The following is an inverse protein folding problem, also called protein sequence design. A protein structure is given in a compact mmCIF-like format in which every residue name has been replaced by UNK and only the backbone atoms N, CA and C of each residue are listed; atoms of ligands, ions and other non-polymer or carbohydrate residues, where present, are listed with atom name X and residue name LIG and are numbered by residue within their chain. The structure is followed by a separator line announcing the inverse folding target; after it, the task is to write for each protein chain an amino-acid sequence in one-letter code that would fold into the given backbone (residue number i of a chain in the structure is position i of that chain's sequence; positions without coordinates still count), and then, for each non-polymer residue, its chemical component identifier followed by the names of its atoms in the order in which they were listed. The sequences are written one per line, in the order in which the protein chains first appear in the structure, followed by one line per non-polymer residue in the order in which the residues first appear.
data_IF_805646422844
#
_entry.id   IF_805646422844
#
_cell.length_a   1.000
_cell.length_b   1.000
_cell.length_c   1.000
_cell.angle_alpha   90.00
_cell.angle_beta   90.00
_cell.angle_gamma   90.00
#
_symmetry.space_group_name_H-M   'P 1'
#
loop_
_entity.id
_entity.type
_entity.pdbx_description
1 polymer ?
#
# COMPACT_ATOMS: atom_id res chain seq x y z
N UNK A 1 -10.91 -6.11 -24.56
CA UNK A 1 -11.37 -5.41 -23.90
C UNK A 1 -10.62 -4.25 -23.62
N UNK A 2 -11.12 -3.21 -24.06
CA UNK A 2 -10.14 -1.71 -23.42
C UNK A 2 -10.79 -1.12 -21.95
N UNK A 3 -11.21 -1.40 -21.48
CA UNK A 3 -11.73 -1.02 -20.00
C UNK A 3 -10.55 -1.77 -19.39
N UNK A 4 -9.87 -1.13 -18.09
CA UNK A 4 -8.79 -1.57 -17.14
C UNK A 4 -8.85 -1.03 -15.93
N UNK A 5 -8.24 -1.38 -15.12
CA UNK A 5 -7.87 -0.74 -14.06
C UNK A 5 -7.18 -0.05 -13.68
N UNK A 6 -6.38 1.28 -14.20
CA UNK A 6 -5.50 1.80 -14.14
C UNK A 6 -5.01 2.97 -12.87
N UNK A 7 -6.10 3.50 -11.88
CA UNK A 7 -5.72 3.93 -10.80
C UNK A 7 -6.81 3.78 -9.70
N UNK A 8 -5.86 3.52 -8.24
CA UNK A 8 -6.59 2.99 -6.84
C UNK A 8 -6.25 4.35 -6.54
N UNK A 9 -7.04 4.27 -5.50
CA UNK A 9 -6.09 5.78 -4.22
C UNK A 9 -6.35 5.28 -2.53
N UNK A 10 -5.31 5.52 -1.99
CA UNK A 10 -5.21 5.82 -0.35
C UNK A 10 -5.33 7.10 0.42
N UNK A 11 -6.10 7.11 1.29
CA UNK A 11 -5.97 8.29 1.63
C UNK A 11 -4.65 8.47 2.73
N UNK A 12 -3.80 9.79 2.40
CA UNK A 12 -2.84 9.84 3.43
C UNK A 12 -2.50 10.71 4.69
N UNK A 13 -2.09 10.83 5.62
CA UNK A 13 -2.30 12.28 6.38
C UNK A 13 -1.02 13.49 5.60
N UNK A 14 -0.31 13.50 4.85
CA UNK A 14 0.95 13.77 4.43
C UNK A 14 1.46 13.09 3.19
N UNK A 15 1.30 13.88 1.87
CA UNK A 15 1.58 13.59 1.07
C UNK A 15 3.59 13.23 0.80
N UNK A 16 4.18 14.08 1.39
CA UNK A 16 5.12 14.24 1.12
C UNK A 16 6.49 13.15 2.24
N UNK A 17 5.23 12.84 3.29
CA UNK A 17 5.51 11.69 4.24
C UNK A 17 5.21 10.49 3.46
N UNK A 18 4.21 10.46 3.39
CA UNK A 18 3.60 8.99 2.03
C UNK A 18 4.54 8.70 1.12
N UNK A 19 5.06 9.90 0.10
CA UNK A 19 5.77 9.64 -0.45
C UNK A 19 7.25 8.82 -0.31
N UNK A 20 7.72 9.36 0.83
CA UNK A 20 8.95 8.83 1.12
C UNK A 20 8.52 7.36 1.87
N UNK A 21 7.94 7.03 2.36
CA UNK A 21 7.38 5.90 2.60
C UNK A 21 7.38 4.60 1.62
N UNK A 22 6.35 5.13 0.95
CA UNK A 22 6.37 4.24 -0.25
C UNK A 22 7.30 3.62 -1.28
N UNK A 23 8.12 4.89 -1.45
CA UNK A 23 8.86 4.82 -2.49
C UNK A 23 10.56 4.35 -1.57
N UNK A 24 10.90 5.11 -0.93
CA UNK A 24 11.91 4.58 0.09
C UNK A 24 11.70 3.24 1.40
N UNK A 25 10.92 2.96 1.53
CA UNK A 25 10.74 1.74 2.73
C UNK A 25 10.13 0.43 2.35
N UNK A 26 9.11 0.90 1.09
CA UNK A 26 8.20 0.01 0.31
C UNK A 26 9.29 -0.51 -0.82
N UNK A 27 9.85 0.39 -1.25
CA UNK A 27 10.22 0.18 -2.94
C UNK A 27 9.23 0.56 -3.78
N UNK A 28 8.32 0.99 -4.05
CA UNK A 28 7.66 1.33 -5.17
C UNK A 28 8.27 3.01 -6.20
N UNK A 29 7.58 2.72 -7.21
CA UNK A 29 8.44 3.76 -7.94
C UNK A 29 8.02 5.26 -8.35
N UNK A 30 8.22 6.14 -7.93
CA UNK A 30 7.03 7.59 -8.30
C UNK A 30 7.05 7.33 -9.86
N UNK A 31 5.68 7.81 -10.08
CA UNK A 31 4.81 7.75 -11.90
C UNK A 31 4.86 9.11 -12.37
N UNK A 32 4.27 9.79 -11.11
CA UNK A 32 3.41 10.90 -11.43
C UNK A 32 3.39 12.07 -9.98
N UNK A 33 4.16 13.23 -10.54
CA UNK A 33 3.90 14.26 -8.98
C UNK A 33 4.13 15.52 -9.95
N UNK A 34 2.35 16.61 -9.45
CA UNK A 34 2.43 17.49 -10.43
C UNK A 34 1.18 18.20 -9.15
N UNK A 35 1.56 20.06 -9.27
CA UNK A 35 0.47 20.14 -8.27
C UNK A 35 -0.62 20.35 -9.03
N UNK A 36 -2.15 20.48 -8.15
CA UNK A 36 -3.26 20.13 -8.57
C UNK A 36 -4.14 20.88 -7.16
N UNK A 37 -4.94 22.11 -7.64
CA UNK A 37 -5.37 22.75 -6.45
C UNK A 37 -5.08 22.45 -5.03
N UNK A 38 -3.86 22.62 -5.05
CA UNK A 38 -3.13 23.56 -3.52
C UNK A 38 -2.57 21.85 -3.05
N UNK A 39 -3.08 21.18 -3.65
CA UNK A 39 -2.27 20.23 -3.22
C UNK A 39 -1.58 18.72 -4.44
N UNK A 40 -0.86 17.68 -4.23
CA UNK A 40 -0.28 17.47 -5.03
C UNK A 40 -0.91 16.09 -6.07
N UNK A 41 -0.91 16.16 -7.07
CA UNK A 41 -1.08 14.50 -7.77
C UNK A 41 0.22 13.60 -8.18
N UNK A 42 -0.19 12.47 -7.65
CA UNK A 42 1.01 11.35 -6.70
C UNK A 42 1.28 10.54 -6.62
N UNK A 43 1.52 9.78 -7.33
CA UNK A 43 1.10 8.38 -7.79
C UNK A 43 2.49 7.62 -7.87
N UNK A 44 2.54 6.23 -7.42
CA UNK A 44 3.08 5.37 -7.21
C UNK A 44 3.01 3.87 -8.13
N UNK A 45 3.76 3.36 -8.49
CA UNK A 45 3.56 2.05 -9.35
C UNK A 45 4.54 0.91 -8.85
N UNK A 46 4.38 -0.12 -8.87
CA UNK A 46 5.06 -1.13 -8.80
C UNK A 46 6.29 -1.69 -9.83
N UNK A 47 7.75 -1.59 -9.34
CA UNK A 47 8.51 -2.01 -10.36
C UNK A 47 8.61 -2.86 -10.95
N UNK A 48 8.14 -3.78 -10.55
CA UNK A 48 8.02 -5.06 -11.81
C UNK A 48 6.36 -4.98 -12.33
N UNK A 49 6.14 -3.45 -12.30
CA UNK A 49 4.57 -3.67 -13.65
C UNK A 49 4.53 -1.55 -13.40
N UNK A 50 5.90 -1.03 -14.44
CA UNK A 50 5.86 0.42 -14.31
C UNK A 50 4.60 1.22 -15.17
N UNK A 51 4.51 0.22 -15.91
CA UNK A 51 2.91 0.70 -16.75
C UNK A 51 1.77 0.06 -16.27
N UNK A 52 1.61 -0.72 -14.59
CA UNK A 52 0.61 -1.01 -14.67
C UNK A 52 -0.68 -0.26 -13.73
N UNK A 53 -0.91 -0.96 -12.78
CA UNK A 53 -2.14 0.63 -11.71
C UNK A 53 -1.55 1.29 -11.29
N UNK A 54 -1.97 2.33 -10.80
CA UNK A 54 -1.14 3.78 -10.16
C UNK A 54 -1.82 2.99 -9.02
N UNK A 55 -1.14 3.88 -7.65
CA UNK A 55 -1.34 4.06 -6.58
C UNK A 55 -1.18 5.67 -6.07
N UNK A 56 -2.48 6.08 -6.24
CA UNK A 56 -2.70 8.04 -5.56
C UNK A 56 -2.41 7.57 -3.99
N UNK A 57 -1.69 8.48 -4.09
CA UNK A 57 -1.53 8.93 -2.33
C UNK A 57 -2.02 10.46 -2.76
N UNK A 58 -3.45 9.86 -1.86
CA UNK A 58 -4.67 11.25 -1.59
C UNK A 58 -4.52 11.75 -0.77
N UNK A 59 -4.73 13.22 -0.44
CA UNK A 59 -4.56 13.78 0.63
C UNK A 59 -6.21 14.01 1.18
N UNK A 60 -6.34 14.05 2.31
CA UNK A 60 -7.54 14.20 3.00
C UNK A 60 -8.38 15.39 3.34
N UNK A 61 -9.14 15.62 2.08
CA UNK A 61 -9.21 17.17 1.56
C UNK A 61 -10.35 17.47 2.22
N UNK A 62 -11.47 16.97 3.24
CA UNK A 62 -12.41 16.89 3.65
C UNK A 62 -12.87 16.13 5.16
N UNK A 63 -13.64 16.54 6.23
CA UNK A 63 -13.72 15.82 7.07
C UNK A 63 -14.22 14.01 6.88
N UNK A 64 -15.18 13.59 6.34
CA UNK A 64 -15.28 12.26 6.66
C UNK A 64 -14.11 11.20 5.85
N UNK A 65 -13.21 12.17 5.03
CA UNK A 65 -12.13 11.41 4.55
C UNK A 65 -11.21 10.79 6.11
N UNK A 66 -11.24 11.87 7.27
CA UNK A 66 -10.70 11.78 8.06
C UNK A 66 -11.03 10.49 9.33
N UNK A 67 -12.11 10.79 9.11
CA UNK A 67 -13.23 9.88 9.99
C UNK A 67 -12.93 8.60 9.50
N UNK A 68 -13.32 8.64 8.25
CA UNK A 68 -13.07 7.05 7.38
C UNK A 68 -12.18 6.27 7.97
N UNK A 69 -10.75 7.00 7.21
CA UNK A 69 -9.66 6.33 7.91
C UNK A 69 -9.21 6.52 8.83
N UNK A 70 -9.54 6.88 10.34
CA UNK A 70 -9.48 6.55 11.61
C UNK A 70 -10.11 5.57 12.04
N UNK A 71 -11.52 5.34 11.33
CA UNK A 71 -12.36 4.34 11.77
C UNK A 71 -11.82 2.85 11.24
N UNK A 72 -11.22 3.10 10.32
CA UNK A 72 -10.46 1.59 9.39
C UNK A 72 -9.13 1.34 10.50
N UNK A 73 -8.53 2.29 10.89
CA UNK A 73 -7.10 2.39 11.27
C UNK A 73 -7.50 1.36 12.86
N UNK A 74 -8.25 2.23 13.82
CA UNK A 74 -8.99 1.74 15.01
C UNK A 74 -9.34 0.40 15.15
N UNK A 75 -10.39 -0.06 14.29
CA UNK A 75 -10.94 -1.27 13.97
C UNK A 75 -10.03 -2.30 13.59
N UNK A 76 -8.62 -1.84 12.89
CA UNK A 76 -7.89 -2.60 12.61
C UNK A 76 -8.17 -3.43 11.43
N UNK A 77 -8.80 -2.87 10.03
CA UNK A 77 -8.99 -2.55 8.97
C UNK A 77 -8.35 -2.14 8.11
N UNK A 78 -7.72 -3.34 7.15
CA UNK A 78 -6.62 -2.62 6.10
C UNK A 78 -7.20 -1.94 4.86
N UNK A 79 -6.74 -0.85 4.99
CA UNK A 79 -7.25 0.43 3.51
C UNK A 79 -6.48 -0.38 2.41
N UNK A 80 -5.77 -0.80 2.60
CA UNK A 80 -5.20 -1.78 1.23
C UNK A 80 -4.46 -2.95 1.17
N UNK A 81 -4.10 -3.44 0.41
CA UNK A 81 -3.31 -5.11 0.08
C UNK A 81 -2.33 -4.78 -0.94
N UNK A 82 -1.13 -5.54 -0.84
CA UNK A 82 -0.37 -5.48 -2.09
C UNK A 82 0.26 -7.35 -1.89
N UNK A 83 0.34 -6.98 -2.79
CA UNK A 83 0.74 -9.07 -3.08
C UNK A 83 2.54 -9.10 -2.85
N UNK A 84 2.88 -10.21 -2.59
CA UNK A 84 4.48 -10.34 -2.19
C UNK A 84 4.51 -11.95 -3.03
N UNK A 85 5.59 -12.04 -3.65
CA UNK A 85 6.16 -13.28 -3.87
C UNK A 85 6.40 -14.18 -2.71
N UNK A 86 7.24 -13.41 -1.54
CA UNK A 86 8.09 -14.39 -0.50
C UNK A 86 7.49 -13.76 0.70
N UNK A 87 6.36 -13.92 1.19
CA UNK A 87 6.20 -12.93 2.95
C UNK A 87 6.97 -12.77 3.69
N UNK A 88 7.89 -13.98 3.68
CA UNK A 88 9.19 -14.22 4.77
C UNK A 88 10.16 -13.22 4.33
N UNK A 89 10.83 -13.28 3.17
CA UNK A 89 11.53 -12.31 2.96
C UNK A 89 11.37 -11.30 2.87
N UNK A 90 10.26 -10.88 2.31
CA UNK A 90 9.32 -8.96 2.74
C UNK A 90 9.38 -8.33 4.04
N UNK A 91 8.99 -9.90 4.64
CA UNK A 91 8.84 -9.24 5.73
C UNK A 91 10.14 -8.63 6.84
N UNK A 92 10.91 -9.77 6.36
CA UNK A 92 12.41 -9.04 7.23
C UNK A 92 13.00 -8.22 6.13
N UNK A 93 12.71 -7.38 5.16
CA UNK A 93 13.34 -6.38 4.18
C UNK A 93 12.54 -5.19 4.71
N UNK A 94 11.06 -5.24 4.66
CA UNK A 94 10.67 -4.18 5.47
C UNK A 94 10.89 -4.24 6.99
N UNK A 95 11.10 -4.69 7.89
CA UNK A 95 11.70 -4.45 9.38
C UNK A 95 13.07 -4.07 9.06
N UNK A 96 13.85 -4.25 7.94
CA UNK A 96 14.96 -3.55 8.36
C UNK A 96 15.11 -2.56 7.41
N UNK A 97 13.96 -1.91 7.10
CA UNK A 97 13.49 -0.48 6.79
C UNK A 97 12.82 0.29 7.82
N UNK A 98 12.78 -0.25 8.89
CA UNK A 98 12.05 0.41 9.32
C UNK A 98 10.22 0.10 9.62
N UNK A 99 9.65 -0.66 8.99
CA UNK A 99 8.45 -0.82 8.73
C UNK A 99 7.68 -1.32 10.03
N UNK A 100 6.57 -1.24 10.47
CA UNK A 100 6.19 -1.14 11.76
C UNK A 100 5.12 -2.24 11.49
N UNK A 101 5.35 -3.83 12.01
CA UNK A 101 4.27 -4.48 11.32
C UNK A 101 3.48 -4.92 12.97
N UNK A 102 2.16 -4.98 12.80
CA UNK A 102 1.29 -6.06 13.79
C UNK A 102 1.77 -7.26 14.20
N UNK A 103 2.04 -7.97 13.32
CA UNK A 103 2.64 -9.23 13.90
C UNK A 103 3.44 -9.85 12.79
N UNK A 104 3.81 -10.91 13.30
CA UNK A 104 5.09 -11.74 12.31
C UNK A 104 3.78 -12.31 11.16
N UNK A 105 4.60 -12.72 9.84
CA UNK A 105 4.15 -13.50 9.11
C UNK A 105 2.65 -14.79 9.38
N UNK A 106 0.94 -14.55 9.08
CA UNK A 106 0.43 -15.47 9.65
C UNK A 106 -0.12 -16.72 8.63
N UNK A 107 0.37 -17.44 8.54
CA UNK A 107 -0.23 -18.61 7.99
C UNK A 107 -1.31 -19.77 8.00
N UNK A 108 -2.90 -19.03 7.34
CA UNK A 108 -4.16 -19.88 7.82
C UNK A 108 -4.14 -21.48 7.54
N UNK A 109 -4.86 -22.01 7.65
CA UNK A 109 -5.10 -23.43 7.06
C UNK A 109 -5.44 -23.23 5.69
N UNK A 110 -6.21 -22.06 5.35
CA UNK A 110 -6.59 -22.58 4.45
C UNK A 110 -6.57 -20.85 3.66
N UNK A 111 -6.02 -20.28 2.71
CA UNK A 111 -5.76 -18.63 2.41
C UNK A 111 -4.25 -18.50 2.12
N UNK A 112 -3.90 -17.49 1.78
CA UNK A 112 -2.66 -16.71 1.69
C UNK A 112 -2.40 -16.79 2.81
N UNK A 113 -0.54 -16.87 3.26
CA UNK A 113 0.08 -16.10 4.27
C UNK A 113 -0.21 -14.38 4.37
N UNK A 114 -0.74 -13.84 5.43
CA UNK A 114 -0.58 -12.32 5.60
C UNK A 114 0.34 -11.68 6.69
N UNK A 115 0.80 -10.66 6.37
CA UNK A 115 1.07 -9.78 7.74
C UNK A 115 0.32 -8.15 7.28
N UNK A 116 0.34 -7.50 8.62
CA UNK A 116 -0.12 -6.43 8.44
C UNK A 116 0.70 -5.39 9.26
N UNK A 117 0.95 -4.23 8.76
CA UNK A 117 1.94 -3.15 8.57
C UNK A 117 1.23 -1.63 8.54
N UNK A 118 1.75 -1.10 9.51
CA UNK A 118 1.13 0.28 9.22
C UNK A 118 2.15 1.08 8.29
N UNK A 119 1.51 2.02 7.44
CA UNK A 119 2.31 3.25 6.60
C UNK A 119 2.86 4.11 7.31
N UNK A 120 2.81 4.18 8.31
CA UNK A 120 2.85 5.60 9.20
C UNK A 120 2.00 7.11 8.57
N UNK A 121 1.04 7.08 7.70
CA UNK A 121 0.31 7.69 7.35
C UNK A 121 -1.23 7.64 7.82
N UNK A 122 -1.26 6.77 8.78
CA UNK A 122 -2.69 6.85 8.97
C UNK A 122 -3.47 5.48 8.68
N UNK A 123 -2.50 4.47 7.85
CA UNK A 123 -3.12 3.86 7.28
C UNK A 123 -2.76 1.63 8.10
N UNK A 124 -3.06 0.86 8.28
CA UNK A 124 -2.71 -0.43 8.12
C UNK A 124 -3.14 -0.98 6.45
N UNK A 125 -1.95 -1.34 6.18
CA UNK A 125 -1.97 -2.07 4.90
C UNK A 125 -1.62 -3.57 4.67
N UNK A 126 -1.90 -4.43 4.61
CA UNK A 126 -2.12 -5.94 4.24
C UNK A 126 -1.32 -6.48 3.13
N UNK A 127 -0.33 -7.09 3.43
CA UNK A 127 0.55 -8.09 2.05
C UNK A 127 0.08 -9.60 2.39
N UNK A 128 0.09 -9.93 0.85
CA UNK A 128 -0.40 -11.34 1.34
C UNK A 128 0.65 -12.47 0.41
N UNK A 129 1.05 -13.09 0.43
CA UNK A 129 1.81 -14.13 -0.82
C UNK A 129 0.94 -14.92 -1.53
N UNK A 130 1.63 -14.50 -2.82
CA UNK A 130 0.65 -14.99 -4.17
C UNK A 130 0.90 -16.66 -4.02
N UNK A 131 -0.08 -17.27 -4.29
CA UNK A 131 0.16 -18.89 -4.41
C UNK A 131 0.47 -18.99 -6.20
N UNK A 132 1.98 -19.49 -6.62
CA UNK A 132 2.57 -19.42 -7.55
C UNK A 132 1.60 -20.21 -8.48
N UNK A 133 0.57 -21.21 -7.95
CA UNK A 133 -0.09 -22.23 -8.90
C UNK A 133 -1.27 -21.53 -9.18
N UNK A 134 -1.58 -20.56 -8.46
CA UNK A 134 -2.86 -20.10 -8.92
C UNK A 134 -3.19 -18.35 -9.94
N UNK A 135 -1.76 -18.31 -10.02
CA UNK A 135 -1.19 -17.23 -10.48
C UNK A 135 -0.10 -17.49 -11.92
N UNK A 136 0.63 -18.32 -12.00
CA UNK A 136 0.98 -18.37 -13.13
C UNK A 136 0.03 -19.08 -14.09
N UNK A 137 0.92 -17.94 -15.34
CA UNK A 137 -0.48 -18.00 -16.24
C UNK A 137 0.71 -18.82 -17.69
#
# INVERSE_FOLDING_TARGET
MTLHIALTSILVDDQAKALAFYTDALGFRLKHDFPIGGARWLTVVSPAKPEGTELLLEPMGFEPARVYQKALFTTGIPAAAFAVDNIDAEHTRLVANGVRFRSAPFRPASGPAIAIFEDGCGNLIQMFETPKAEFAA
#
